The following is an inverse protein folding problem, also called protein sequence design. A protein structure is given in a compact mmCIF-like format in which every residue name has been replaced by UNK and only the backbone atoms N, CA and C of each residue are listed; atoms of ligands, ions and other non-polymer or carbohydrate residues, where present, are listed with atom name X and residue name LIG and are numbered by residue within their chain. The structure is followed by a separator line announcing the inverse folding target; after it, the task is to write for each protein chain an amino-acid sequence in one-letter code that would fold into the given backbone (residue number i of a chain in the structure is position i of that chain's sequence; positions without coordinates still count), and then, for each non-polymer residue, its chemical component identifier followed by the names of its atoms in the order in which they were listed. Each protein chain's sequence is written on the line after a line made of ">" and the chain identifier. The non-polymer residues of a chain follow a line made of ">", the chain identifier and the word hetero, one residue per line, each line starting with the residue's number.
data_IF_957513508960
#
_entry.id   IF_957513508960
#
_cell.length_a   1.000
_cell.length_b   1.000
_cell.length_c   1.000
_cell.angle_alpha   90.00
_cell.angle_beta   90.00
_cell.angle_gamma   90.00
#
_symmetry.space_group_name_H-M   'P 1'
#
loop_
_entity.id
_entity.type
_entity.pdbx_description
1 polymer ?
#
# COMPACT_ATOMS: atom_id res chain seq x y z
N UNK A 1 42.80 56.53 -14.20
CA UNK A 1 41.81 55.79 -13.51
C UNK A 1 41.30 54.70 -14.61
N UNK A 2 41.16 53.34 -13.99
CA UNK A 2 41.16 51.95 -14.44
C UNK A 2 39.79 51.73 -13.49
N UNK A 3 38.29 51.70 -14.54
CA UNK A 3 37.21 50.82 -13.87
C UNK A 3 37.42 49.24 -14.15
N UNK A 4 37.98 48.83 -13.19
CA UNK A 4 37.12 47.03 -12.70
C UNK A 4 35.89 46.69 -12.47
N UNK A 5 35.83 46.14 -13.96
CA UNK A 5 34.21 45.68 -13.81
C UNK A 5 34.51 44.39 -13.04
N UNK A 6 33.96 44.26 -11.70
CA UNK A 6 33.44 43.08 -10.85
C UNK A 6 32.05 42.23 -11.36
N UNK A 7 32.80 41.09 -12.14
CA UNK A 7 32.00 39.98 -12.42
C UNK A 7 31.47 39.36 -11.20
N UNK A 8 30.28 39.71 -10.20
CA UNK A 8 29.25 38.64 -9.55
C UNK A 8 29.21 37.31 -10.07
N UNK A 9 29.69 36.21 -9.65
CA UNK A 9 29.28 34.73 -9.78
C UNK A 9 28.18 34.32 -8.82
N UNK A 10 27.01 34.42 -9.51
CA UNK A 10 25.79 33.89 -8.63
C UNK A 10 26.11 32.27 -8.75
N UNK A 11 26.43 31.91 -7.16
CA UNK A 11 26.46 30.54 -7.50
C UNK A 11 24.73 30.01 -6.99
N UNK A 12 24.31 28.89 -7.38
CA UNK A 12 23.21 28.91 -7.38
C UNK A 12 23.33 27.09 -6.71
N UNK A 13 23.06 27.68 -5.11
CA UNK A 13 22.81 25.96 -4.72
C UNK A 13 22.01 25.37 -4.90
N UNK A 14 22.46 24.50 -5.75
CA UNK A 14 21.45 23.31 -5.84
C UNK A 14 20.95 22.69 -4.37
N UNK A 15 20.45 22.93 -3.59
CA UNK A 15 19.76 21.94 -2.79
C UNK A 15 19.61 20.45 -3.17
N UNK A 16 20.08 19.90 -3.23
CA UNK A 16 19.96 18.35 -3.54
C UNK A 16 18.56 17.93 -2.19
N UNK A 17 17.54 17.37 -3.18
CA UNK A 17 16.34 17.09 -2.07
C UNK A 17 16.73 15.69 -2.03
N UNK A 18 17.21 15.27 -1.02
CA UNK A 18 17.49 14.30 -0.23
C UNK A 18 16.34 13.31 -0.32
N UNK A 19 16.12 12.26 -1.88
CA UNK A 19 14.93 11.70 -1.80
C UNK A 19 15.62 10.57 -0.54
N UNK A 20 14.43 10.75 0.10
CA UNK A 20 15.01 9.59 1.30
C UNK A 20 14.23 8.21 1.11
N UNK A 21 15.42 7.73 0.16
CA UNK A 21 15.09 6.29 -0.50
C UNK A 21 15.00 5.32 1.01
N UNK A 22 14.00 4.70 0.70
CA UNK A 22 13.99 3.34 1.62
C UNK A 22 14.96 2.41 1.38
N UNK A 23 15.66 2.32 2.87
CA UNK A 23 16.68 1.56 3.03
C UNK A 23 16.31 0.37 4.22
N UNK A 24 16.64 -1.07 3.41
CA UNK A 24 16.04 -2.07 3.63
C UNK A 24 17.25 -2.51 5.23
N UNK A 25 18.12 -1.83 5.35
CA UNK A 25 19.00 -2.10 6.63
C UNK A 25 18.82 -0.75 7.85
N UNK A 26 17.64 -0.16 7.28
CA UNK A 26 17.64 0.93 8.39
C UNK A 26 16.85 0.41 9.45
N UNK A 27 17.32 0.52 10.21
CA UNK A 27 17.13 0.40 12.35
C UNK A 27 15.29 0.98 12.50
N UNK A 28 15.26 2.10 11.97
CA UNK A 28 14.42 3.15 12.28
C UNK A 28 13.46 3.30 11.00
N UNK A 29 13.06 2.40 10.41
CA UNK A 29 12.02 2.10 9.08
C UNK A 29 10.71 2.31 9.70
N UNK A 30 9.73 3.14 9.92
CA UNK A 30 8.40 3.12 10.75
C UNK A 30 7.87 2.15 9.64
N UNK A 31 6.70 1.36 9.86
CA UNK A 31 5.84 0.67 8.97
C UNK A 31 4.50 0.74 9.96
N UNK A 32 3.10 1.15 9.16
CA UNK A 32 2.39 1.62 9.64
C UNK A 32 1.15 0.80 8.61
N UNK A 33 0.14 0.35 9.48
CA UNK A 33 -1.22 -0.74 8.78
C UNK A 33 -2.24 0.71 8.50
N UNK A 34 -2.61 0.56 7.12
CA UNK A 34 -3.59 1.64 6.49
C UNK A 34 -4.86 0.74 5.99
N UNK A 35 -6.07 0.70 6.38
CA UNK A 35 -7.37 0.37 5.57
C UNK A 35 -8.38 -0.12 6.34
N UNK A 36 -8.59 -0.22 7.91
CA UNK A 36 -9.42 0.28 9.02
C UNK A 36 -9.60 1.03 9.49
N UNK A 37 -9.49 1.91 9.70
CA UNK A 37 -9.18 3.33 10.58
C UNK A 37 -10.90 3.79 10.26
N UNK A 38 -11.39 4.18 10.94
CA UNK A 38 -12.76 4.92 10.88
C UNK A 38 -12.72 6.35 10.24
N UNK A 39 -13.61 6.17 9.31
CA UNK A 39 -13.55 7.38 8.02
C UNK A 39 -12.24 7.86 7.89
N UNK A 40 -11.00 7.04 7.78
CA UNK A 40 -9.90 6.73 7.43
C UNK A 40 -9.54 7.83 6.38
N UNK A 41 -8.61 8.40 6.09
CA UNK A 41 -8.12 9.39 4.76
C UNK A 41 -7.82 8.13 3.77
N UNK A 42 -7.50 8.89 2.00
CA UNK A 42 -6.96 7.68 1.07
C UNK A 42 -5.33 7.16 1.58
N UNK A 43 -5.33 6.54 1.03
CA UNK A 43 -3.61 5.60 0.95
C UNK A 43 -2.60 6.97 1.25
N UNK A 44 -2.85 7.85 -0.21
CA UNK A 44 -2.11 8.83 -0.29
C UNK A 44 -1.70 9.78 0.83
N UNK A 45 -2.65 9.92 1.58
CA UNK A 45 -2.47 10.80 2.67
C UNK A 45 -1.19 10.24 3.67
N UNK A 46 -1.51 8.81 3.80
CA UNK A 46 -0.47 7.98 4.93
C UNK A 46 0.71 8.44 3.71
N UNK A 47 1.07 7.66 2.88
CA UNK A 47 2.27 8.17 2.03
C UNK A 47 3.20 9.34 1.92
N UNK A 48 2.16 10.43 1.89
CA UNK A 48 2.68 11.77 2.13
C UNK A 48 3.64 11.83 3.31
N UNK A 49 3.05 11.67 4.29
CA UNK A 49 4.37 11.84 5.99
C UNK A 49 5.40 10.77 5.75
N UNK A 50 6.52 11.86 5.84
CA UNK A 50 7.95 11.38 5.88
C UNK A 50 8.67 10.58 6.31
N UNK A 51 7.45 10.56 7.88
CA UNK A 51 7.99 9.59 9.06
C UNK A 51 7.19 8.45 8.39
N UNK A 52 6.62 8.09 7.66
CA UNK A 52 6.39 6.51 7.55
C UNK A 52 7.20 5.97 6.05
N UNK A 53 7.99 5.01 6.52
CA UNK A 53 8.89 3.89 5.17
C UNK A 53 7.84 2.86 4.38
N UNK A 54 6.74 2.30 5.43
CA UNK A 54 6.35 0.86 4.37
C UNK A 54 4.82 1.42 5.35
N UNK A 55 4.08 0.94 4.24
CA UNK A 55 2.83 0.96 4.65
C UNK A 55 1.99 -0.82 4.39
N UNK A 56 1.73 -1.26 4.89
CA UNK A 56 1.02 -2.41 5.37
C UNK A 56 -0.51 -2.08 4.89
N UNK A 57 -1.27 -2.58 3.47
CA UNK A 57 -2.69 -2.56 3.02
C UNK A 57 -3.27 -3.50 3.44
N UNK A 58 -4.39 -3.22 4.27
CA UNK A 58 -4.74 -3.97 5.46
C UNK A 58 -6.50 -4.12 5.31
N UNK A 59 -7.03 -5.08 4.60
CA UNK A 59 -6.43 -6.48 4.91
C UNK A 59 -6.97 -7.63 3.49
N UNK A 60 -6.52 -8.49 2.96
CA UNK A 60 -7.07 -9.56 2.70
C UNK A 60 -7.25 -10.46 3.93
N UNK A 61 -8.77 -10.29 4.26
CA UNK A 61 -9.16 -11.24 5.42
C UNK A 61 -10.21 -12.36 5.23
N UNK A 62 -10.54 -13.01 3.96
CA UNK A 62 -10.95 -14.32 3.80
C UNK A 62 -10.01 -15.27 2.88
N UNK A 63 -9.80 -15.89 3.53
CA UNK A 63 -8.36 -16.87 2.84
C UNK A 63 -9.47 -18.03 2.02
N UNK A 64 -8.93 -18.88 0.53
CA UNK A 64 -9.83 -19.64 0.09
C UNK A 64 -10.26 -20.98 0.32
N UNK A 65 -9.48 -21.50 1.56
CA UNK A 65 -10.58 -22.46 1.87
C UNK A 65 -11.99 -22.48 2.51
N UNK A 66 -11.58 -21.94 2.73
CA UNK A 66 -13.19 -20.83 3.80
C UNK A 66 -14.28 -19.83 3.13
N UNK A 67 -13.69 -19.51 1.88
CA UNK A 67 -14.50 -18.42 1.31
C UNK A 67 -15.36 -18.80 0.12
N UNK A 68 -16.20 -18.43 -0.44
CA UNK A 68 -17.19 -18.39 -1.83
C UNK A 68 -16.37 -18.54 -2.44
N UNK A 69 -16.41 -19.26 -3.68
CA UNK A 69 -15.87 -19.51 -4.54
C UNK A 69 -14.35 -19.64 -5.06
N UNK A 70 -14.19 -20.21 -3.60
CA UNK A 70 -12.54 -20.45 -3.20
C UNK A 70 -11.75 -19.30 -3.93
N UNK A 71 -12.03 -18.20 -3.83
CA UNK A 71 -10.87 -17.27 -4.23
C UNK A 71 -11.06 -16.34 -2.90
N UNK A 72 -9.44 -15.54 -2.55
CA UNK A 72 -9.73 -14.48 -1.10
C UNK A 72 -10.43 -13.57 -1.39
N UNK A 73 -11.05 -12.83 -0.08
CA UNK A 73 -11.28 -11.90 0.07
C UNK A 73 -10.84 -10.52 0.67
N UNK A 74 -11.15 -9.15 0.32
CA UNK A 74 -10.77 -8.09 1.00
C UNK A 74 -11.88 -7.26 1.63
N UNK A 75 -10.65 -6.69 2.49
CA UNK A 75 -11.93 -5.55 3.31
C UNK A 75 -10.88 -4.17 3.27
N UNK A 76 -11.06 -3.19 2.90
CA UNK A 76 -10.21 -2.39 2.97
C UNK A 76 -10.78 -0.56 3.73
N UNK A 77 -11.91 -1.07 4.27
CA UNK A 77 -12.67 -0.05 5.26
C UNK A 77 -13.65 0.62 4.24
N UNK A 78 -13.80 2.08 4.31
CA UNK A 78 -14.60 3.15 3.58
C UNK A 78 -13.70 3.14 2.19
N UNK A 79 -12.97 2.46 1.52
CA UNK A 79 -11.82 3.02 0.16
C UNK A 79 -12.63 2.42 -0.89
N UNK A 80 -13.15 1.18 -0.78
CA UNK A 80 -14.02 0.42 -1.76
C UNK A 80 -15.51 0.51 -1.68
N UNK A 81 -16.77 0.66 -2.92
CA UNK A 81 -17.98 0.13 -3.14
C UNK A 81 -18.03 -1.20 -2.41
N UNK A 82 -19.11 -1.68 -2.57
CA UNK A 82 -20.09 -2.79 -2.04
C UNK A 82 -19.65 -4.31 -3.27
N UNK A 83 -19.68 -3.71 -4.84
CA UNK A 83 -19.05 -4.75 -5.52
C UNK A 83 -18.09 -5.59 -5.53
N UNK A 84 -18.24 -7.11 -5.35
CA UNK A 84 -17.07 -8.25 -5.53
C UNK A 84 -17.11 -8.81 -6.77
N UNK A 85 -16.37 -9.29 -7.03
CA UNK A 85 -15.20 -10.47 -8.22
C UNK A 85 -17.08 -11.48 -8.27
N UNK A 86 -17.39 -11.72 -9.68
CA UNK A 86 -18.04 -13.14 -9.63
C UNK A 86 -17.29 -13.95 -10.14
N UNK A 87 -17.02 -15.48 -9.12
CA UNK A 87 -16.60 -16.70 -9.87
C UNK A 87 -17.15 -17.96 -9.97
N UNK A 88 -17.16 -18.91 -11.16
CA UNK A 88 -18.02 -19.70 -11.61
C UNK A 88 -19.56 -19.47 -11.00
N UNK A 89 -20.05 -18.31 -11.47
CA UNK A 89 -21.64 -17.94 -10.62
C UNK A 89 -21.68 -17.52 -9.29
N UNK A 90 -20.38 -17.99 -8.43
CA UNK A 90 -20.78 -17.33 -7.18
C UNK A 90 -20.25 -16.01 -6.57
N UNK A 91 -20.77 -14.94 -6.50
CA UNK A 91 -20.68 -13.88 -6.01
C UNK A 91 -19.27 -14.08 -4.76
N UNK A 92 -17.48 -13.68 -4.74
CA UNK A 92 -16.65 -13.89 -3.67
C UNK A 92 -16.83 -12.63 -3.11
N UNK A 93 -15.82 -12.90 -2.23
CA UNK A 93 -15.44 -11.26 -0.74
C UNK A 93 -14.37 -10.97 -1.30
N UNK A 94 -13.98 -10.82 -2.85
CA UNK A 94 -13.01 -10.35 -3.53
C UNK A 94 -13.84 -8.71 -3.88
N UNK A 95 -13.57 -7.20 -3.09
CA UNK A 95 -13.45 -6.05 -3.67
C UNK A 95 -12.89 -5.97 -4.97
N UNK A 96 -14.25 -5.50 -6.30
CA UNK A 96 -13.72 -5.12 -7.47
C UNK A 96 -13.95 -3.60 -7.67
N UNK A 97 -14.40 -3.39 -7.07
CA UNK A 97 -14.40 -1.25 -7.07
C UNK A 97 -13.67 -1.22 -5.90
N UNK A 98 -12.28 -0.56 -6.36
CA UNK A 98 -11.39 -0.17 -5.28
C UNK A 98 -10.80 1.08 -5.63
N UNK A 99 -11.41 2.50 -6.49
CA UNK A 99 -11.07 2.77 -7.36
C UNK A 99 -9.73 3.77 -7.30
N UNK A 100 -9.09 4.34 -5.96
CA UNK A 100 -7.97 5.04 -5.61
C UNK A 100 -6.56 4.21 -5.48
N UNK A 101 -7.19 2.87 -4.78
CA UNK A 101 -6.07 1.87 -3.97
C UNK A 101 -4.96 1.98 -4.67
N UNK A 102 -5.27 1.12 -6.25
CA UNK A 102 -4.21 1.11 -7.15
C UNK A 102 -2.97 2.54 -7.82
N UNK A 103 -4.20 3.22 -8.08
CA UNK A 103 -3.35 4.54 -8.07
C UNK A 103 -2.24 5.10 -7.28
N UNK A 104 -2.73 5.26 -5.85
CA UNK A 104 -2.51 5.57 -4.58
C UNK A 104 -0.86 5.08 -4.74
N UNK A 105 -0.94 3.49 -4.74
CA UNK A 105 -0.09 2.57 -4.64
C UNK A 105 1.19 3.26 -5.39
N UNK A 106 0.93 3.11 -6.92
CA UNK A 106 1.68 3.93 -7.54
C UNK A 106 2.76 4.85 -7.31
N UNK A 107 1.62 5.97 -6.83
CA UNK A 107 1.87 7.24 -6.24
C UNK A 107 3.12 6.56 -4.52
N UNK A 108 2.68 6.29 -3.74
CA UNK A 108 3.54 6.01 -2.68
C UNK A 108 4.47 5.29 -3.09
N UNK A 109 4.87 4.20 -4.11
CA UNK A 109 6.42 3.77 -4.77
C UNK A 109 6.95 4.35 -5.32
N UNK A 110 6.37 5.29 -5.93
CA UNK A 110 7.51 6.24 -7.17
C UNK A 110 7.49 7.50 -6.99
N UNK A 111 6.50 8.09 -6.19
CA UNK A 111 6.84 9.31 -5.80
C UNK A 111 7.53 10.07 -4.55
N UNK A 112 6.60 9.08 -3.63
CA UNK A 112 7.29 8.83 -2.08
C UNK A 112 8.54 8.24 -1.87
N UNK A 113 8.60 6.90 -2.58
CA UNK A 113 9.76 6.33 -2.60
C UNK A 113 9.29 5.12 -1.32
N UNK A 114 7.99 4.81 -0.32
CA UNK A 114 7.67 4.02 -0.12
C UNK A 114 7.49 2.57 -0.25
N UNK A 115 7.66 1.58 0.74
CA UNK A 115 7.39 0.17 0.39
C UNK A 115 5.62 -0.34 0.52
N UNK A 116 5.11 -1.18 -0.19
CA UNK A 116 4.01 -1.15 0.30
C UNK A 116 3.25 -2.37 0.14
N UNK A 117 2.60 -3.24 0.99
CA UNK A 117 2.67 -4.64 1.02
C UNK A 117 1.80 -4.57 1.65
N UNK A 118 0.91 -5.37 0.72
CA UNK A 118 -0.66 -6.63 1.12
C UNK A 118 -0.20 -7.51 2.61
N UNK A 119 -1.16 -6.87 3.56
CA UNK A 119 -1.47 -7.65 4.61
C UNK A 119 -2.77 -8.89 4.90
N UNK A 120 -2.11 -9.93 4.77
CA UNK A 120 -3.27 -11.62 5.10
C UNK A 120 -3.97 -11.47 6.53
N UNK A 121 -4.93 -11.64 6.63
CA UNK A 121 -5.77 -11.39 8.12
C UNK A 121 -6.52 -11.11 8.72
N UNK A 122 -5.82 -10.28 9.80
CA UNK A 122 -6.16 -8.91 10.49
C UNK A 122 -7.23 -9.34 11.63
N UNK A 123 -7.68 -8.57 12.37
CA UNK A 123 -8.67 -8.77 13.77
C UNK A 123 -9.84 -9.13 13.41
N UNK A 124 -10.53 -9.82 12.51
CA UNK A 124 -11.86 -9.80 12.37
C UNK A 124 -12.22 -10.42 10.16
N UNK A 125 -12.55 -11.13 10.14
CA UNK A 125 -13.19 -12.49 11.20
C UNK A 125 -11.89 -13.28 11.50
N UNK A 126 -12.51 -14.17 12.74
CA UNK A 126 -11.20 -14.90 12.89
C UNK A 126 -11.17 -16.33 12.74
N UNK A 127 -11.78 -16.73 11.98
CA UNK A 127 -12.07 -17.95 11.27
C UNK A 127 -10.89 -18.76 9.66
N UNK A 128 -10.35 -17.46 9.56
CA UNK A 128 -9.58 -17.56 7.98
C UNK A 128 -8.40 -18.87 8.50
N UNK A 129 -8.16 -19.86 7.65
CA UNK A 129 -7.31 -20.72 7.62
C UNK A 129 -6.64 -21.39 6.68
N UNK A 130 -5.47 -22.40 6.27
CA UNK A 130 -4.92 -22.63 5.11
C UNK A 130 -5.01 -24.24 5.50
N UNK A 131 -5.63 -24.54 4.92
CA UNK A 131 -5.78 -26.37 5.45
C UNK A 131 -4.56 -27.27 4.89
N UNK A 132 -3.68 -27.08 4.00
CA UNK A 132 -3.02 -27.60 3.47
C UNK A 132 -1.99 -27.27 2.58
N UNK A 133 -1.05 -27.64 2.09
CA UNK A 133 0.17 -27.22 0.89
C UNK A 133 -0.41 -26.90 -0.05
N UNK A 134 -1.00 -27.86 -0.61
CA UNK A 134 -1.52 -27.51 -2.06
C UNK A 134 -2.52 -26.58 -2.01
N UNK A 135 -3.68 -25.72 -0.97
CA UNK A 135 -4.46 -24.42 -1.32
C UNK A 135 -2.90 -23.33 -0.19
N UNK A 136 -2.26 -23.82 0.08
CA UNK A 136 -1.49 -22.85 0.52
C UNK A 136 -0.82 -22.52 -0.74
N UNK A 137 -0.22 -22.90 -1.54
CA UNK A 137 0.31 -22.91 -2.85
C UNK A 137 -0.50 -22.44 -3.63
N UNK A 138 -1.75 -22.68 -3.97
CA UNK A 138 -2.74 -21.81 -5.14
C UNK A 138 -2.79 -20.86 -4.42
N UNK A 139 -3.40 -20.48 -2.94
CA UNK A 139 -3.45 -19.22 -2.62
C UNK A 139 -2.54 -17.88 -2.88
N UNK A 140 -0.74 -18.14 -3.15
CA UNK A 140 -0.48 -17.24 -3.12
C UNK A 140 0.14 -17.35 -4.69
N UNK A 141 -0.06 -18.53 -5.50
CA UNK A 141 -0.37 -18.24 -7.21
C UNK A 141 -1.24 -17.42 -7.40
N UNK A 142 -2.57 -16.71 -6.51
CA UNK A 142 -3.68 -16.33 -6.94
C UNK A 142 -3.52 -14.93 -7.56
#
# INVERSE_FOLDING_TARGET
>A
MPFILSATLATTAFAAIASAAFNPLSKTNVAVYWGQGPYQNRLLTTCQNPSVDIVNVAFVNAFPDNSPGAWPGTNFGNQCGDQTYTHNGVSTLLKSNCPTIGSDIITCQQTYGKKVLLSLGGGYPTNYYIANDTSANNFADF
#
